data_IF_373219423326
#
_entry.id   IF_373219423326
#
_cell.length_a   1.000
_cell.length_b   1.000
_cell.length_c   1.000
_cell.angle_alpha   90.00
_cell.angle_beta   90.00
_cell.angle_gamma   90.00
#
_symmetry.space_group_name_H-M   'P 1'
#
loop_
_entity.id
_entity.type
_entity.pdbx_description
1 polymer ?
#
# COMPACT_ATOMS: atom_id res chain seq x y z
N UNK A 1 46.39 -32.43 -73.51
CA UNK A 1 46.64 -31.45 -73.79
C UNK A 1 45.41 -30.71 -72.02
N UNK A 2 46.26 -29.86 -71.60
CA UNK A 2 45.83 -29.22 -70.27
C UNK A 2 45.03 -29.26 -69.49
N UNK A 3 45.35 -29.60 -67.98
CA UNK A 3 44.83 -29.31 -67.22
C UNK A 3 44.98 -27.83 -65.97
N UNK A 4 44.28 -26.83 -66.10
CA UNK A 4 44.26 -26.02 -65.55
C UNK A 4 44.19 -26.02 -64.07
N UNK A 5 45.04 -26.44 -63.22
CA UNK A 5 44.84 -25.78 -61.53
C UNK A 5 44.18 -24.11 -61.50
N UNK A 6 43.09 -24.20 -60.36
CA UNK A 6 42.46 -23.49 -59.91
C UNK A 6 43.31 -23.21 -58.14
N UNK A 7 44.07 -22.24 -57.72
CA UNK A 7 44.65 -21.77 -56.24
C UNK A 7 43.57 -21.78 -55.65
N UNK A 8 43.61 -22.13 -54.70
CA UNK A 8 42.85 -22.25 -53.52
C UNK A 8 42.51 -20.85 -53.39
N UNK A 9 41.10 -19.50 -52.70
CA UNK A 9 41.62 -18.47 -52.32
C UNK A 9 41.65 -19.39 -50.72
N UNK A 10 42.37 -18.85 -50.08
CA UNK A 10 43.15 -18.40 -48.79
C UNK A 10 42.20 -17.28 -48.38
N UNK A 11 41.14 -18.19 -46.82
CA UNK A 11 40.39 -16.95 -46.50
C UNK A 11 41.40 -16.26 -45.60
N UNK A 12 41.17 -14.91 -45.21
CA UNK A 12 41.87 -14.04 -44.37
C UNK A 12 42.06 -14.75 -42.86
N UNK A 13 42.93 -15.43 -42.33
CA UNK A 13 43.17 -15.85 -40.72
C UNK A 13 42.58 -14.80 -40.16
N UNK A 14 41.77 -14.78 -39.06
CA UNK A 14 40.93 -14.33 -37.76
C UNK A 14 42.56 -14.31 -37.24
N UNK A 15 43.45 -13.22 -36.99
CA UNK A 15 43.98 -13.03 -36.22
C UNK A 15 44.34 -13.17 -34.66
N UNK A 16 44.31 -14.36 -33.97
CA UNK A 16 44.04 -14.69 -32.77
C UNK A 16 44.73 -13.31 -31.91
N UNK A 17 43.86 -13.36 -30.91
CA UNK A 17 44.87 -12.04 -29.80
C UNK A 17 45.79 -12.15 -29.08
N UNK A 18 46.66 -11.21 -29.44
CA UNK A 18 47.82 -11.66 -28.29
C UNK A 18 47.61 -11.79 -27.29
N UNK A 19 48.80 -12.45 -26.12
CA UNK A 19 48.44 -12.61 -24.86
C UNK A 19 48.31 -11.61 -23.99
N UNK A 20 48.22 -10.10 -24.24
CA UNK A 20 48.13 -9.11 -23.80
C UNK A 20 46.86 -8.40 -23.82
N UNK A 21 46.05 -8.75 -25.21
CA UNK A 21 44.68 -8.41 -25.51
C UNK A 21 44.17 -9.64 -24.76
N UNK A 22 44.49 -10.99 -24.50
CA UNK A 22 43.72 -11.72 -23.98
C UNK A 22 43.98 -11.76 -22.32
N UNK A 23 44.74 -11.26 -22.02
CA UNK A 23 44.76 -10.19 -20.49
C UNK A 23 44.03 -9.56 -19.89
N UNK A 24 43.88 -8.51 -20.87
CA UNK A 24 43.32 -7.22 -20.72
C UNK A 24 41.54 -7.49 -20.93
N UNK A 25 41.24 -8.47 -22.13
CA UNK A 25 39.55 -9.53 -22.20
C UNK A 25 39.44 -9.70 -20.87
N UNK A 26 40.26 -10.68 -20.10
CA UNK A 26 40.17 -11.08 -18.81
C UNK A 26 39.48 -10.36 -17.30
N UNK A 27 40.65 -9.06 -17.21
CA UNK A 27 40.71 -8.58 -16.80
C UNK A 27 39.07 -7.44 -16.62
N UNK A 28 38.66 -7.41 -17.83
CA UNK A 28 37.29 -6.63 -18.13
C UNK A 28 36.25 -7.40 -17.80
N UNK A 29 36.26 -8.59 -17.93
CA UNK A 29 35.17 -9.44 -17.61
C UNK A 29 35.01 -9.55 -15.88
N UNK A 30 33.37 -9.00 -15.66
CA UNK A 30 33.32 -9.04 -13.77
C UNK A 30 33.49 -10.70 -13.47
N UNK A 31 34.19 -10.89 -12.29
CA UNK A 31 34.44 -12.04 -11.85
C UNK A 31 32.43 -12.97 -11.85
N UNK A 32 32.81 -14.35 -11.60
CA UNK A 32 31.67 -15.16 -11.71
C UNK A 32 30.98 -14.71 -10.71
N UNK A 33 31.41 -14.39 -9.24
CA UNK A 33 31.35 -14.21 -7.95
C UNK A 33 30.22 -12.80 -8.20
N UNK A 34 30.56 -11.48 -8.93
CA UNK A 34 30.35 -10.35 -9.19
C UNK A 34 28.97 -10.74 -10.11
N UNK A 35 28.74 -11.39 -11.07
CA UNK A 35 27.98 -11.30 -12.06
C UNK A 35 27.11 -12.13 -11.07
N UNK A 36 27.03 -13.56 -10.52
CA UNK A 36 26.37 -14.39 -9.46
C UNK A 36 25.58 -13.18 -8.37
N UNK A 37 26.24 -12.12 -8.08
CA UNK A 37 25.59 -11.26 -7.05
C UNK A 37 24.87 -10.09 -7.74
N UNK A 38 25.31 -9.69 -8.96
CA UNK A 38 24.22 -8.83 -9.59
C UNK A 38 22.81 -9.70 -9.82
N UNK A 39 23.10 -10.51 -10.66
CA UNK A 39 21.80 -11.49 -10.95
C UNK A 39 20.68 -11.75 -9.68
N UNK A 40 22.04 -12.31 -8.50
CA UNK A 40 20.78 -12.77 -6.99
C UNK A 40 20.31 -11.36 -6.54
N UNK A 41 20.68 -10.29 -6.98
CA UNK A 41 20.24 -8.75 -5.80
C UNK A 41 19.20 -8.63 -6.93
N UNK A 42 19.54 -8.60 -8.39
CA UNK A 42 18.14 -8.41 -9.26
C UNK A 42 16.93 -9.33 -9.30
N UNK A 43 17.20 -10.73 -8.86
CA UNK A 43 16.49 -11.73 -8.53
C UNK A 43 15.53 -11.06 -7.22
N UNK A 44 16.28 -10.77 -6.29
CA UNK A 44 15.59 -10.97 -4.77
C UNK A 44 15.20 -9.46 -5.32
N UNK A 45 15.32 -8.44 -5.84
CA UNK A 45 14.53 -7.35 -6.14
C UNK A 45 13.68 -7.32 -7.06
N UNK A 46 13.04 -8.18 -7.57
CA UNK A 46 12.03 -9.01 -8.25
C UNK A 46 10.95 -9.56 -7.31
N UNK A 47 11.76 -10.43 -6.76
CA UNK A 47 10.84 -10.87 -5.55
C UNK A 47 10.15 -10.07 -4.68
N UNK A 48 10.52 -9.26 -4.40
CA UNK A 48 10.75 -7.71 -3.23
C UNK A 48 9.52 -7.20 -3.74
N UNK A 49 9.15 -7.10 -4.53
CA UNK A 49 8.00 -6.57 -5.41
C UNK A 49 7.04 -7.14 -5.71
N UNK A 50 7.15 -8.24 -5.97
CA UNK A 50 5.76 -9.24 -7.17
C UNK A 50 4.83 -9.72 -5.72
N UNK A 51 4.85 -9.85 -4.12
CA UNK A 51 4.72 -9.97 -3.30
C UNK A 51 3.72 -8.89 -2.76
N UNK A 52 3.48 -7.76 -2.49
CA UNK A 52 3.22 -6.35 -2.14
C UNK A 52 2.10 -6.17 -3.24
N UNK A 53 2.20 -6.23 -4.71
CA UNK A 53 1.49 -6.11 -5.64
C UNK A 53 0.34 -7.32 -5.37
N UNK A 54 1.03 -8.62 -5.44
CA UNK A 54 -0.08 -10.28 -5.04
C UNK A 54 -0.86 -9.47 -4.23
N UNK A 55 -0.21 -9.48 -2.95
CA UNK A 55 -1.60 -9.22 -1.82
C UNK A 55 -2.24 -7.97 -2.07
N UNK A 56 -2.14 -7.03 -2.65
CA UNK A 56 -3.09 -5.98 -3.14
C UNK A 56 -3.83 -6.60 -3.85
N UNK A 57 -3.72 -7.29 -5.13
CA UNK A 57 -4.92 -7.68 -6.03
C UNK A 57 -5.40 -8.32 -5.46
N UNK A 58 -5.14 -9.61 -4.52
CA UNK A 58 -6.05 -10.46 -3.69
C UNK A 58 -6.67 -9.63 -2.90
N UNK A 59 -6.71 -8.58 -1.81
CA UNK A 59 -7.46 -7.30 -1.05
C UNK A 59 -7.92 -6.44 -2.04
N UNK A 60 -8.02 -6.05 -3.16
CA UNK A 60 -8.42 -5.58 -3.92
C UNK A 60 -9.66 -6.48 -4.74
N UNK A 61 -9.67 -7.65 -4.92
CA UNK A 61 -9.90 -8.64 -5.53
C UNK A 61 -11.34 -9.34 -4.68
N UNK A 62 -10.88 -9.29 -3.43
CA UNK A 62 -11.71 -10.28 -2.10
C UNK A 62 -12.83 -8.32 -2.29
N UNK A 63 -12.29 -7.26 -2.25
CA UNK A 63 -13.29 -5.97 -2.02
C UNK A 63 -14.18 -5.98 -3.20
N UNK A 64 -13.93 -6.27 -3.81
CA UNK A 64 -14.58 -6.11 -5.13
C UNK A 64 -15.57 -7.46 -5.08
N UNK A 65 -15.27 -8.75 -4.86
CA UNK A 65 -16.46 -9.74 -4.89
C UNK A 65 -17.71 -9.31 -3.55
N UNK A 66 -17.30 -8.79 -2.14
CA UNK A 66 -17.48 -8.31 -1.33
C UNK A 66 -18.57 -7.20 -2.17
N UNK A 67 -18.46 -6.59 -2.74
CA UNK A 67 -18.84 -5.20 -3.29
C UNK A 67 -20.09 -5.93 -4.25
N UNK A 68 -19.86 -6.59 -4.82
CA UNK A 68 -20.45 -7.55 -5.94
C UNK A 68 -21.63 -8.29 -5.05
N UNK A 69 -21.13 -9.16 -4.32
CA UNK A 69 -21.71 -9.60 -3.35
C UNK A 69 -23.07 -8.87 -2.62
N UNK A 70 -22.76 -7.95 -1.83
CA UNK A 70 -23.60 -6.64 -1.26
C UNK A 70 -24.77 -6.11 -2.33
N UNK A 71 -23.93 -5.85 -3.49
CA UNK A 71 -25.02 -4.96 -4.76
C UNK A 71 -25.69 -6.12 -5.22
N UNK A 72 -26.34 -7.25 -5.04
CA UNK A 72 -26.81 -7.84 -5.54
C UNK A 72 -27.77 -9.06 -4.50
N UNK A 73 -27.94 -8.32 -3.61
CA UNK A 73 -28.52 -9.23 -2.49
C UNK A 73 -29.78 -8.62 -2.05
N UNK A 74 -31.21 -9.56 -1.99
CA UNK A 74 -32.38 -9.19 -1.45
C UNK A 74 -32.00 -8.05 -0.09
N UNK A 75 -30.98 -8.81 0.92
CA UNK A 75 -31.55 -7.68 2.36
C UNK A 75 -29.39 -7.45 2.70
N UNK A 76 -29.71 -6.04 3.26
CA UNK A 76 -28.75 -5.25 3.11
C UNK A 76 -27.63 -5.66 3.78
N UNK A 77 -27.76 -6.78 5.20
CA UNK A 77 -26.86 -7.71 5.69
C UNK A 77 -26.63 -8.96 5.81
N UNK A 78 -25.61 -9.47 6.21
CA UNK A 78 -25.43 -10.71 6.13
C UNK A 78 -25.77 -11.77 7.83
N UNK A 79 -26.14 -12.63 7.65
CA UNK A 79 -26.48 -13.22 9.14
C UNK A 79 -25.50 -12.77 10.53
N UNK A 80 -24.29 -13.41 9.77
CA UNK A 80 -22.87 -12.70 10.77
C UNK A 80 -22.78 -11.34 11.18
N UNK A 81 -23.06 -10.75 10.31
CA UNK A 81 -23.46 -8.38 10.27
C UNK A 81 -24.42 -8.31 11.13
N UNK A 82 -25.42 -9.30 11.25
CA UNK A 82 -26.60 -9.15 12.23
C UNK A 82 -26.34 -9.23 13.76
N UNK A 83 -26.04 -10.65 13.90
CA UNK A 83 -25.69 -11.30 14.87
C UNK A 83 -24.35 -10.50 15.47
N UNK A 84 -23.10 -10.28 14.95
CA UNK A 84 -22.14 -9.35 15.38
C UNK A 84 -23.12 -7.90 16.15
N UNK A 85 -23.54 -7.01 15.14
CA UNK A 85 -24.32 -6.15 15.82
C UNK A 85 -24.94 -6.12 16.85
N UNK A 86 -25.66 -7.06 17.31
CA UNK A 86 -26.82 -7.50 17.99
C UNK A 86 -25.85 -7.62 19.28
N UNK A 87 -25.01 -8.72 19.35
CA UNK A 87 -23.92 -8.92 20.52
C UNK A 87 -23.06 -6.98 20.65
N UNK A 88 -23.13 -6.27 20.27
CA UNK A 88 -22.27 -5.12 20.34
C UNK A 88 -22.99 -3.73 20.69
N UNK A 89 -24.39 -4.11 20.80
CA UNK A 89 -25.95 -2.82 20.73
C UNK A 89 -26.10 -3.90 22.14
N UNK A 90 -26.32 -5.50 22.75
CA UNK A 90 -26.64 -5.87 23.97
C UNK A 90 -25.10 -5.24 24.74
N UNK A 91 -24.26 -5.27 24.70
CA UNK A 91 -22.98 -4.39 25.19
C UNK A 91 -23.06 -3.25 25.49
N UNK A 92 -23.36 -2.38 24.37
CA UNK A 92 -23.04 -1.13 24.81
C UNK A 92 -23.04 -0.18 26.22
N UNK A 93 -22.06 0.18 26.58
CA UNK A 93 -21.40 0.39 27.86
C UNK A 93 -21.35 2.46 27.54
N UNK A 94 -21.27 3.09 28.41
CA UNK A 94 -21.01 4.74 28.36
C UNK A 94 -19.39 4.78 28.42
N UNK A 95 -18.57 3.56 28.69
CA UNK A 95 -17.30 3.57 29.43
C UNK A 95 -16.93 3.72 28.34
N UNK A 96 -17.10 2.98 27.02
CA UNK A 96 -16.96 2.78 25.70
C UNK A 96 -17.27 3.81 24.20
N UNK A 97 -18.25 4.73 24.97
CA UNK A 97 -18.59 5.66 24.29
C UNK A 97 -17.67 6.85 23.86
N UNK A 98 -16.60 7.15 24.49
CA UNK A 98 -15.97 8.03 24.73
C UNK A 98 -14.91 7.94 23.74
N UNK A 99 -14.25 6.56 24.17
CA UNK A 99 -13.33 5.53 22.89
C UNK A 99 -13.62 6.04 21.70
N UNK A 100 -14.72 5.58 21.59
CA UNK A 100 -15.77 5.36 19.93
C UNK A 100 -15.79 6.59 19.53
N UNK A 101 -16.17 7.47 19.66
CA UNK A 101 -16.70 9.32 19.40
C UNK A 101 -14.72 9.58 18.91
N UNK A 102 -13.71 9.62 19.90
CA UNK A 102 -12.63 10.28 19.70
C UNK A 102 -12.11 9.45 18.04
N UNK A 103 -12.13 8.07 18.05
CA UNK A 103 -12.16 7.16 16.89
C UNK A 103 -13.14 7.52 15.91
N UNK A 104 -14.20 7.87 15.74
CA UNK A 104 -14.65 8.55 14.78
C UNK A 104 -14.39 9.69 14.17
N UNK A 105 -14.42 10.91 15.20
CA UNK A 105 -13.55 12.29 15.24
C UNK A 105 -12.05 12.57 14.33
N UNK A 106 -11.26 11.49 14.43
CA UNK A 106 -10.13 11.09 14.57
C UNK A 106 -9.95 10.00 13.11
N UNK A 107 -10.96 9.60 12.71
CA UNK A 107 -11.20 8.62 11.54
C UNK A 107 -11.67 9.17 10.30
N UNK A 108 -12.90 10.08 10.52
CA UNK A 108 -13.18 10.85 9.15
C UNK A 108 -13.65 12.49 9.58
N UNK A 109 -14.60 12.90 9.21
CA UNK A 109 -15.02 14.47 8.96
C UNK A 109 -13.58 15.53 8.69
N UNK A 110 -13.57 16.54 8.87
CA UNK A 110 -12.63 17.67 8.70
C UNK A 110 -11.52 17.10 9.74
N UNK A 111 -11.38 16.47 10.22
CA UNK A 111 -10.03 16.03 11.04
C UNK A 111 -9.40 14.88 10.65
N UNK A 112 -10.47 13.89 10.74
CA UNK A 112 -9.50 13.03 9.46
C UNK A 112 -9.09 12.52 8.11
N UNK A 113 -10.13 13.55 7.39
CA UNK A 113 -9.40 13.43 5.99
C UNK A 113 -9.01 15.07 5.76
N UNK A 114 -9.16 15.72 6.36
CA UNK A 114 -8.12 16.79 6.02
C UNK A 114 -6.85 17.34 6.93
N UNK A 115 -7.48 17.46 8.56
CA UNK A 115 -6.40 18.25 9.39
C UNK A 115 -5.75 17.48 9.43
N UNK A 116 -5.31 15.68 9.84
CA UNK A 116 -4.00 14.57 9.95
C UNK A 116 -3.74 14.59 8.74
N UNK A 117 -4.53 13.83 7.75
CA UNK A 117 -3.29 13.84 6.50
C UNK A 117 -2.59 14.86 6.12
N UNK A 118 -3.16 16.36 6.22
CA UNK A 118 -2.24 17.56 6.32
C UNK A 118 -0.89 17.66 6.69
N UNK A 119 -1.22 17.36 8.38
CA UNK A 119 -0.27 17.04 9.63
C UNK A 119 0.85 16.56 9.22
N UNK A 120 0.38 15.34 8.73
CA UNK A 120 1.57 14.27 8.33
C UNK A 120 2.23 14.22 6.88
N UNK A 121 1.73 14.89 5.87
CA UNK A 121 2.12 15.51 4.76
C UNK A 121 3.20 16.59 5.29
N UNK A 122 2.94 18.04 6.37
CA UNK A 122 3.91 18.05 6.55
C UNK A 122 4.98 18.43 7.53
N UNK A 123 4.84 17.30 8.04
CA UNK A 123 5.77 16.75 8.76
C UNK A 123 6.93 16.16 7.98
N UNK A 124 6.16 15.19 7.01
CA UNK A 124 7.88 14.59 6.07
C UNK A 124 8.21 15.15 5.38
N UNK A 125 7.59 16.71 5.11
CA UNK A 125 8.32 17.80 4.05
C UNK A 125 9.12 18.43 5.40
N UNK A 126 8.73 18.89 6.45
CA UNK A 126 10.04 19.23 7.16
C UNK A 126 11.08 18.42 7.57
N UNK A 127 10.57 17.19 7.57
CA UNK A 127 11.87 15.99 7.68
C UNK A 127 12.91 15.44 6.29
N UNK A 128 12.03 16.54 5.06
CA UNK A 128 13.03 16.70 3.61
C UNK A 128 12.38 15.07 3.05
N UNK A 129 11.14 14.57 3.46
CA UNK A 129 10.63 12.91 3.17
C UNK A 129 9.57 13.16 1.68
N UNK A 130 10.36 14.38 0.74
CA UNK A 130 9.53 14.64 -0.32
C UNK A 130 8.43 13.36 -1.36
N UNK A 131 9.07 12.55 -1.10
CA UNK A 131 8.77 11.05 -1.89
C UNK A 131 7.56 10.43 -1.04
N UNK A 132 7.96 10.38 0.38
CA UNK A 132 6.61 9.73 1.70
C UNK A 132 5.70 10.72 1.65
N UNK A 133 6.09 12.19 1.37
CA UNK A 133 4.70 13.29 1.66
C UNK A 133 3.99 13.03 0.27
N UNK A 134 4.56 12.63 -1.21
CA UNK A 134 3.76 12.47 -2.11
C UNK A 134 3.21 11.00 -2.19
N UNK A 135 3.76 10.27 -1.78
CA UNK A 135 3.12 8.86 -1.57
C UNK A 135 1.94 8.29 -0.62
N UNK A 136 1.81 9.64 0.61
CA UNK A 136 1.04 9.36 0.95
C UNK A 136 -0.36 10.23 0.47
N UNK A 137 -0.10 11.49 0.15
CA UNK A 137 -0.72 12.27 -0.11
C UNK A 137 -1.67 11.61 -1.43
N UNK A 138 -0.79 10.96 -2.25
CA UNK A 138 -1.39 10.07 -3.92
C UNK A 138 -2.61 8.91 -2.88
N UNK A 139 -1.77 8.09 -1.36
CA UNK A 139 -2.90 7.12 -1.17
C UNK A 139 -4.31 7.43 -0.37
N UNK A 140 -3.68 8.83 0.17
CA UNK A 140 -5.28 9.24 0.89
C UNK A 140 -6.05 9.40 0.00
N UNK A 141 -5.59 10.22 -1.26
CA UNK A 141 -6.56 10.87 -1.83
C UNK A 141 -7.43 9.62 -2.80
N UNK A 142 -6.62 8.43 -3.39
CA UNK A 142 -6.96 7.59 -4.14
C UNK A 142 -7.87 6.68 -3.41
N UNK A 143 -7.59 6.25 -1.87
CA UNK A 143 -8.40 5.84 -0.80
C UNK A 143 -9.76 6.52 -0.82
N UNK A 144 -9.68 7.54 -0.73
CA UNK A 144 -11.06 8.72 -0.47
C UNK A 144 -11.93 8.37 -1.83
N UNK A 145 -10.95 8.55 -2.90
CA UNK A 145 -11.99 8.45 -3.99
C UNK A 145 -12.53 7.40 -4.37
N UNK A 146 -11.71 5.56 -4.39
CA UNK A 146 -12.17 4.63 -4.30
C UNK A 146 -13.33 4.46 -3.44
N UNK A 147 -13.54 5.33 -1.85
CA UNK A 147 -14.33 4.64 -1.45
C UNK A 147 -15.66 5.31 -1.82
N UNK A 148 -15.81 6.81 -2.11
CA UNK A 148 -16.64 7.23 -2.47
C UNK A 148 -17.47 6.05 -3.89
N UNK A 149 -16.44 5.85 -4.56
CA UNK A 149 -16.86 5.48 -6.08
C UNK A 149 -17.84 3.80 -5.56
N UNK A 150 -17.01 3.27 -4.72
CA UNK A 150 -17.77 1.88 -4.17
C UNK A 150 -18.97 2.00 -3.57
N UNK A 151 -18.87 3.19 -2.50
CA UNK A 151 -19.95 3.58 -1.43
C UNK A 151 -21.46 3.98 -2.99
N UNK A 152 -21.29 4.61 -4.06
CA UNK A 152 -22.35 4.85 -5.06
C UNK A 152 -22.68 3.87 -5.59
N UNK A 153 -21.78 3.26 -5.76
CA UNK A 153 -22.18 2.11 -6.54
C UNK A 153 -22.78 0.81 -6.25
N UNK A 154 -22.54 0.34 -4.99
CA UNK A 154 -23.33 -0.39 -3.89
C UNK A 154 -24.41 0.17 -3.16
N UNK A 155 -24.44 1.30 -2.44
CA UNK A 155 -25.22 1.52 -2.25
C UNK A 155 -26.09 1.17 -0.51
N UNK A 156 -25.34 0.35 0.21
CA UNK A 156 -25.87 -0.66 0.93
C UNK A 156 -26.16 0.57 2.08
N UNK A 157 -27.47 -0.32 2.73
CA UNK A 157 -28.45 0.35 3.72
C UNK A 157 -27.39 0.11 4.93
N UNK A 158 -27.28 1.14 5.89
CA UNK A 158 -26.78 0.65 7.56
C UNK A 158 -27.57 0.30 8.41
N UNK A 159 -26.61 -0.55 9.30
CA UNK A 159 -27.43 -0.48 10.87
C UNK A 159 -28.29 0.56 11.45
N UNK A 160 -29.86 0.18 11.73
CA UNK A 160 -30.69 1.27 12.24
C UNK A 160 -30.14 1.72 13.83
N UNK A 161 -29.35 0.93 14.77
CA UNK A 161 -28.94 1.34 16.17
C UNK A 161 -27.84 2.37 15.62
N UNK A 162 -27.67 3.35 14.99
CA UNK A 162 -26.52 4.26 15.05
C UNK A 162 -26.69 5.29 16.03
N UNK A 163 -24.89 5.20 16.74
CA UNK A 163 -24.92 6.79 18.01
C UNK A 163 -24.53 7.94 17.00
N UNK A 164 -24.08 7.79 15.78
CA UNK A 164 -23.79 9.13 15.02
C UNK A 164 -24.08 8.95 13.39
N UNK A 165 -24.63 10.44 13.04
CA UNK A 165 -25.17 10.84 11.55
C UNK A 165 -23.75 10.09 10.69
N UNK A 166 -23.97 9.35 10.04
CA UNK A 166 -23.37 8.89 8.54
C UNK A 166 -23.96 9.68 7.07
N UNK A 167 -22.78 9.63 6.20
CA UNK A 167 -23.39 9.73 4.76
C UNK A 167 -24.05 8.33 4.30
N UNK A 168 -24.22 8.95 3.06
CA UNK A 168 -25.03 7.68 1.84
C UNK A 168 -24.26 6.42 1.97
N UNK A 169 -24.54 5.18 1.81
CA UNK A 169 -23.77 4.09 1.64
C UNK A 169 -22.79 3.55 2.53
N UNK A 170 -23.39 2.40 3.34
CA UNK A 170 -22.70 1.77 4.37
C UNK A 170 -21.52 1.11 3.55
N UNK A 171 -21.32 0.44 2.55
CA UNK A 171 -19.94 -0.43 2.07
C UNK A 171 -19.07 0.73 0.80
N UNK A 172 -18.16 0.65 1.04
CA UNK A 172 -17.12 0.09 1.97
C UNK A 172 -17.14 1.45 3.31
N UNK A 173 -16.18 0.64 4.29
CA UNK A 173 -16.11 1.86 5.72
C UNK A 173 -15.28 3.01 5.19
N UNK A 174 -15.55 3.91 5.18
CA UNK A 174 -14.33 4.91 4.72
C UNK A 174 -13.42 5.41 6.24
N UNK A 175 -13.95 5.26 7.32
CA UNK A 175 -13.22 5.66 8.14
C UNK A 175 -11.92 4.35 8.55
N UNK A 176 -12.33 3.04 8.06
CA UNK A 176 -11.38 2.11 8.06
C UNK A 176 -10.44 2.21 6.96
N UNK A 177 -10.82 2.60 5.33
CA UNK A 177 -10.15 3.01 4.77
C UNK A 177 -8.86 3.80 4.76
N UNK A 178 -9.11 5.01 5.52
CA UNK A 178 -8.41 5.77 5.92
C UNK A 178 -7.63 5.48 7.00
N UNK A 179 -7.90 4.91 7.93
CA UNK A 179 -7.02 4.18 9.45
C UNK A 179 -6.22 3.31 8.39
N UNK A 180 -6.46 2.22 7.73
CA UNK A 180 -5.84 1.57 6.98
C UNK A 180 -4.84 1.60 5.86
N UNK A 181 -5.07 2.88 4.52
CA UNK A 181 -4.38 3.41 4.57
C UNK A 181 -3.01 4.06 4.90
N UNK A 182 -3.90 5.39 5.94
CA UNK A 182 -2.51 5.62 6.61
C UNK A 182 -1.42 4.64 7.34
N UNK A 183 -1.81 3.72 8.35
CA UNK A 183 -1.32 2.47 8.98
C UNK A 183 -0.12 1.93 7.74
N UNK A 184 -0.80 1.75 6.73
CA UNK A 184 0.03 0.38 6.00
C UNK A 184 1.43 1.67 5.23
N UNK A 185 1.04 2.87 4.86
CA UNK A 185 2.02 3.92 4.33
C UNK A 185 2.82 4.50 5.08
N UNK A 186 2.55 4.51 6.57
CA UNK A 186 3.79 4.77 7.65
C UNK A 186 4.40 3.82 7.88
N UNK A 187 3.49 2.68 7.80
CA UNK A 187 4.65 1.28 8.08
C UNK A 187 5.82 0.81 7.12
N UNK A 188 5.47 1.51 5.75
CA UNK A 188 6.21 1.23 4.52
C UNK A 188 7.33 2.31 4.63
N UNK A 189 6.65 3.33 4.97
CA UNK A 189 8.00 4.72 5.22
C UNK A 189 9.37 4.35 6.01
N UNK A 190 8.37 3.97 7.34
CA UNK A 190 9.41 4.21 8.48
C UNK A 190 8.86 2.36 9.22
N UNK A 191 9.64 1.57 8.63
CA UNK A 191 9.89 0.10 9.09
C UNK A 191 10.28 -0.38 10.08
N UNK A 192 9.99 -0.31 10.62
CA UNK A 192 9.67 -0.19 12.29
C UNK A 192 8.74 -1.10 13.58
N UNK A 193 8.79 -2.48 13.69
CA UNK A 193 8.34 -2.99 14.11
C UNK A 193 7.00 -2.41 14.97
N UNK A 194 7.54 -1.39 15.91
CA UNK A 194 6.61 -0.59 16.77
C UNK A 194 5.11 0.21 15.80
N UNK A 195 5.60 0.52 14.27
CA UNK A 195 4.64 1.02 13.32
C UNK A 195 4.17 0.13 13.31
N UNK A 196 4.33 -0.76 12.96
CA UNK A 196 3.33 -2.08 12.22
C UNK A 196 1.92 -2.28 13.67
N UNK A 197 2.56 -2.48 14.62
CA UNK A 197 2.01 -2.79 15.58
C UNK A 197 1.26 -1.57 15.86
N UNK A 198 1.46 -0.75 15.79
CA UNK A 198 0.65 0.58 16.41
C UNK A 198 -0.74 0.84 15.31
N UNK A 199 -0.21 0.93 14.04
CA UNK A 199 -0.84 0.97 12.87
C UNK A 199 -1.90 -0.43 12.54
N UNK A 200 -1.41 -1.40 12.66
CA UNK A 200 -2.73 -2.76 13.33
C UNK A 200 -3.27 -2.60 14.50
N UNK A 201 -2.95 -2.08 15.45
CA UNK A 201 -4.09 -1.87 16.81
C UNK A 201 -5.11 -0.78 16.25
N UNK A 202 -4.66 0.51 15.55
CA UNK A 202 -5.19 1.86 15.28
C UNK A 202 -6.16 1.03 14.15
N UNK A 203 -5.97 0.05 13.06
CA UNK A 203 -7.13 -0.22 12.18
C UNK A 203 -8.21 -0.67 13.10
N UNK A 204 -7.60 -1.62 13.67
CA UNK A 204 -8.20 -2.80 14.90
C UNK A 204 -9.27 -2.03 15.34
N UNK A 205 -8.54 -1.10 16.26
CA UNK A 205 -9.37 0.19 16.81
C UNK A 205 -10.72 0.71 16.08
N UNK A 206 -10.55 0.86 14.89
CA UNK A 206 -11.43 1.79 13.81
C UNK A 206 -12.58 1.00 13.30
N UNK A 207 -12.05 -0.49 13.44
CA UNK A 207 -13.37 -0.93 12.95
C UNK A 207 -13.81 -1.65 14.32
N UNK A 208 -13.48 -1.61 15.44
CA UNK A 208 -14.49 -1.92 16.83
C UNK A 208 -15.01 -0.60 16.87
N UNK A 209 -14.60 0.87 16.56
CA UNK A 209 -15.30 2.00 16.96
C UNK A 209 -16.88 1.76 15.64
N UNK A 210 -16.45 1.57 14.67
CA UNK A 210 -17.09 1.53 13.71
C UNK A 210 -18.37 0.86 13.92
N UNK A 211 -18.40 -0.44 14.53
CA UNK A 211 -19.31 -1.33 14.86
C UNK A 211 -19.96 -1.03 15.98
N UNK A 212 -18.65 -0.64 16.93
CA UNK A 212 -19.76 0.02 18.14
C UNK A 212 -20.70 1.26 18.01
N UNK A 213 -20.18 2.20 17.70
CA UNK A 213 -21.17 3.25 16.81
C UNK A 213 -22.58 2.81 16.19
N UNK A 214 -22.83 1.66 15.69
CA UNK A 214 -23.91 1.49 14.65
C UNK A 214 -23.55 1.59 13.45
N UNK A 215 -22.96 2.66 13.20
CA UNK A 215 -22.56 3.12 11.73
C UNK A 215 -21.85 1.92 10.53
N UNK A 216 -21.27 1.14 10.56
CA UNK A 216 -21.31 0.34 9.80
C UNK A 216 -21.36 -1.24 10.48
N UNK A 217 -21.77 -2.04 8.76
CA UNK A 217 -21.92 -3.49 9.20
C UNK A 217 -20.30 -3.85 9.35
N UNK A 218 -19.94 -5.10 10.56
CA UNK A 218 -18.21 -5.62 10.06
C UNK A 218 -17.99 -5.84 8.80
N UNK A 219 -18.35 -6.31 7.97
CA UNK A 219 -18.18 -6.59 6.27
C UNK A 219 -18.18 -5.50 5.72
N UNK A 220 -18.43 -4.33 6.29
CA UNK A 220 -18.03 -3.13 5.71
C UNK A 220 -16.78 -2.57 5.94
N UNK A 221 -16.30 -2.86 7.59
CA UNK A 221 -15.15 -2.42 8.23
C UNK A 221 -13.75 -3.22 7.55
N UNK A 222 -14.17 -4.60 7.04
CA UNK A 222 -13.53 -5.56 6.63
C UNK A 222 -13.22 -4.90 4.84
N UNK A 223 -14.36 -4.54 4.09
CA UNK A 223 -13.82 -4.39 2.94
C UNK A 223 -13.27 -3.19 3.26
N UNK A 224 -13.47 -1.76 3.98
CA UNK A 224 -12.85 -0.89 4.00
C UNK A 224 -11.14 -1.21 4.13
N UNK A 225 -10.74 -2.05 5.45
CA UNK A 225 -9.09 -2.11 5.57
C UNK A 225 -8.91 -2.78 4.44
N UNK A 226 -9.36 -4.00 3.54
CA UNK A 226 -8.97 -4.55 2.33
C UNK A 226 -8.43 -3.55 1.32
N UNK A 227 -9.82 -2.65 0.90
CA UNK A 227 -9.43 -1.43 -0.12
C UNK A 227 -8.32 -0.21 0.53
N UNK A 228 -8.22 -0.09 1.63
CA UNK A 228 -6.77 0.80 2.50
C UNK A 228 -5.68 0.13 2.35
N UNK A 229 -5.64 -0.99 2.70
CA UNK A 229 -4.22 -1.84 2.02
C UNK A 229 -3.62 -2.19 0.97
N UNK A 230 -5.29 -2.70 -0.07
CA UNK A 230 -4.76 -2.20 -1.47
C UNK A 230 -4.31 -1.27 -2.22
N UNK A 231 -4.96 0.33 -1.60
CA UNK A 231 -4.45 1.41 -2.37
C UNK A 231 -3.47 1.46 -1.81
N UNK A 232 -3.15 1.30 -0.57
CA UNK A 232 -1.79 1.67 -0.48
C UNK A 232 -0.49 0.79 -1.20
N UNK A 233 -0.01 -0.04 -1.25
CA UNK A 233 0.55 -0.69 -2.01
C UNK A 233 0.55 -0.99 -3.48
N UNK A 234 -0.38 -0.70 -3.98
CA UNK A 234 -0.71 -0.13 -5.29
C UNK A 234 0.25 1.12 -5.86
N UNK A 235 -0.52 2.19 -4.71
CA UNK A 235 0.42 3.75 -4.96
C UNK A 235 1.67 3.66 -4.80
N UNK A 236 2.51 2.49 -3.99
CA UNK A 236 3.69 2.40 -3.70
C UNK A 236 4.35 1.89 -4.31
N UNK A 237 3.77 1.24 -5.65
CA UNK A 237 4.44 0.10 -6.04
C UNK A 237 5.29 0.84 -7.52
N UNK A 238 4.83 1.86 -7.91
CA UNK A 238 5.56 2.92 -8.48
C UNK A 238 6.81 3.50 -8.02
N UNK A 239 6.46 3.97 -6.79
CA UNK A 239 7.46 4.93 -6.06
C UNK A 239 8.31 3.96 -5.43
N UNK A 240 8.20 2.70 -5.07
CA UNK A 240 9.39 1.89 -4.34
C UNK A 240 10.63 2.32 -4.29
N UNK A 241 10.66 2.57 -5.54
CA UNK A 241 12.37 2.80 -6.23
C UNK A 241 12.83 4.60 -5.61
N UNK A 242 11.79 5.51 -5.59
CA UNK A 242 12.43 6.75 -5.22
C UNK A 242 11.95 6.56 -3.43
N UNK A 243 11.24 6.43 -3.23
CA UNK A 243 11.10 5.69 -1.11
C UNK A 243 12.26 5.27 -0.39
N UNK A 244 12.85 3.91 -1.80
CA UNK A 244 13.86 3.70 -0.61
C UNK A 244 15.27 4.60 -1.07
N UNK A 245 15.72 5.04 -2.24
CA UNK A 245 16.75 6.14 -2.32
C UNK A 245 16.66 7.13 -1.58
N UNK A 246 15.63 7.64 -1.04
CA UNK A 246 15.06 8.87 0.13
C UNK A 246 15.27 8.43 1.52
N UNK A 247 14.98 6.94 1.58
CA UNK A 247 15.20 6.56 3.25
C UNK A 247 16.99 6.57 3.40
N UNK A 248 17.61 5.98 2.15
CA UNK A 248 19.05 6.10 2.88
C UNK A 248 19.40 7.49 2.79
N UNK A 249 19.15 8.17 2.71
CA UNK A 249 19.60 9.89 3.08
C UNK A 249 19.47 10.54 4.21
N UNK A 250 20.23 11.08 5.04
CA UNK A 250 19.98 12.07 6.05
C UNK A 250 18.61 13.07 6.15
N UNK A 251 17.82 13.05 6.86
CA UNK A 251 16.85 13.58 7.09
C UNK A 251 16.58 14.73 7.85
N UNK A 252 17.41 15.69 8.33
CA UNK A 252 17.84 17.07 8.90
C UNK A 252 16.47 17.32 8.76
N UNK A 253 15.92 18.02 10.20
CA UNK A 253 14.56 19.37 9.72
C UNK A 253 15.27 20.27 9.06
N UNK A 254 14.59 21.00 8.37
CA UNK A 254 14.20 22.56 7.47
C UNK A 254 15.16 23.36 7.91
N UNK A 255 15.34 23.67 9.38
CA UNK A 255 15.83 24.38 9.81
C UNK A 255 17.56 24.23 9.89
N UNK A 256 17.48 22.77 10.19
CA UNK A 256 18.89 22.50 9.95
C UNK A 256 20.07 22.81 8.81
N UNK A 257 20.44 23.44 8.64
CA UNK A 257 21.52 23.48 7.67
C UNK A 257 22.54 22.58 6.84
N UNK A 258 22.38 21.97 5.87
CA UNK A 258 23.09 20.92 5.65
C UNK A 258 24.37 21.37 5.49
N UNK A 259 25.33 20.96 6.05
CA UNK A 259 26.82 21.49 5.92
C UNK A 259 27.43 20.43 4.73
N UNK A 260 28.06 20.78 3.86
CA UNK A 260 28.73 20.20 2.27
C UNK A 260 29.83 19.68 2.59
#
# INVERSE_FOLDING_TARGET
>A
MDPRHDPLKTEPGVAQPDAVQRERLHRRAPSDDVVAKVLTTEAARHVSRRWPLISASIALAVTIVLAVIIAFRPTSAFSFDVEWMDEIVEHRSSVWDVPALIMNTVGAGIVGTAIIPVAIIIVLLVFRRRWAALYYALAALVSVGATQLVKELVGRARPEDMLVTSDYGSFPSGHTANASTTAMVLALVFPLLWVWIAGFLYSVAMMASRTYLGAHWLTDTIGGLLLGLAVALIVWAPLAGRLRTESELPHPPLWVRRTH
#
